data_IF_141145533419
#
_entry.id   IF_141145533419
#
_cell.length_a   1.000
_cell.length_b   1.000
_cell.length_c   1.000
_cell.angle_alpha   90.00
_cell.angle_beta   90.00
_cell.angle_gamma   90.00
#
_symmetry.space_group_name_H-M   'P 1'
#
loop_
_entity.id
_entity.type
_entity.pdbx_description
1 polymer ?
#
# COMPACT_ATOMS: atom_id res chain seq x y z
N UNK A 1 -3.34 11.95 24.97
CA UNK A 1 -4.16 13.16 25.16
C UNK A 1 -5.39 13.19 24.22
N UNK A 2 -6.89 13.16 24.90
CA UNK A 2 -8.10 13.34 24.56
C UNK A 2 -8.25 13.54 23.19
N UNK A 3 -7.60 14.68 22.67
CA UNK A 3 -7.76 14.99 21.52
C UNK A 3 -7.39 14.10 20.23
N UNK A 4 -6.48 13.19 20.79
CA UNK A 4 -5.61 12.19 19.66
C UNK A 4 -6.98 10.52 19.86
N UNK A 5 -7.93 10.41 20.83
CA UNK A 5 -8.88 9.56 20.20
C UNK A 5 -9.85 10.33 19.81
N UNK A 6 -10.44 8.91 18.89
CA UNK A 6 -11.39 8.70 17.96
C UNK A 6 -12.39 7.60 17.89
N UNK A 7 -13.54 7.73 18.07
CA UNK A 7 -14.39 6.65 17.93
C UNK A 7 -14.06 5.41 17.09
N UNK A 8 -14.21 4.49 17.49
CA UNK A 8 -14.10 3.05 16.60
C UNK A 8 -15.21 2.29 15.17
N UNK A 9 -14.96 2.52 14.40
CA UNK A 9 -15.93 2.59 13.36
C UNK A 9 -17.06 1.63 13.60
N UNK A 10 -18.23 1.46 14.05
CA UNK A 10 -19.63 0.85 14.34
C UNK A 10 -19.04 -0.75 13.65
N UNK A 11 -18.34 -0.91 12.39
CA UNK A 11 -18.60 -2.23 11.65
C UNK A 11 -17.52 -3.02 11.74
N UNK A 12 -16.75 -2.11 11.94
CA UNK A 12 -15.12 -2.86 12.49
C UNK A 12 -15.42 -3.97 14.05
N UNK A 13 -14.91 -4.53 13.75
CA UNK A 13 -14.30 -5.53 15.35
C UNK A 13 -13.50 -5.45 15.61
N UNK A 14 -12.98 -5.63 17.14
CA UNK A 14 -11.58 -5.11 17.61
C UNK A 14 -10.25 -5.51 17.17
N UNK A 15 -10.12 -6.64 16.50
CA UNK A 15 -8.98 -6.65 16.09
C UNK A 15 -8.86 -6.28 14.65
N UNK A 16 -9.96 -6.13 13.88
CA UNK A 16 -9.56 -5.09 12.77
C UNK A 16 -9.61 -3.61 13.24
N UNK A 17 -10.19 -2.89 14.17
CA UNK A 17 -9.72 -1.33 14.85
C UNK A 17 -8.60 -1.65 15.39
N UNK A 18 -7.61 -2.41 16.07
CA UNK A 18 -6.32 -2.72 16.18
C UNK A 18 -5.39 -2.66 15.48
N UNK A 19 -5.71 -3.06 14.32
CA UNK A 19 -4.90 -3.11 13.11
C UNK A 19 -4.89 -1.65 12.10
N UNK A 20 -5.96 -1.06 12.24
CA UNK A 20 -6.01 0.39 11.58
C UNK A 20 -4.78 1.32 11.75
N UNK A 21 -4.87 2.13 12.80
CA UNK A 21 -3.42 2.99 13.62
C UNK A 21 -3.12 3.43 12.60
N UNK A 22 -1.92 2.53 12.60
CA UNK A 22 -0.18 2.78 11.90
C UNK A 22 -0.57 2.54 10.62
N UNK A 23 -0.64 1.29 9.75
CA UNK A 23 -0.47 1.04 8.48
C UNK A 23 -1.99 1.67 8.11
N UNK A 24 -3.07 1.77 8.35
CA UNK A 24 -4.18 2.91 7.74
C UNK A 24 -3.64 4.04 7.28
N UNK A 25 -3.07 5.03 8.26
CA UNK A 25 -2.37 6.83 8.71
C UNK A 25 -1.65 6.53 7.55
N UNK A 26 -0.72 5.94 7.86
CA UNK A 26 0.66 5.92 6.86
C UNK A 26 0.47 5.88 5.05
N UNK A 27 -0.62 4.87 5.35
CA UNK A 27 -1.34 4.67 3.71
C UNK A 27 -2.68 5.63 3.42
N UNK A 28 -3.05 6.14 4.11
CA UNK A 28 -4.09 7.51 3.37
C UNK A 28 -3.20 8.03 2.92
N UNK A 29 -2.15 8.85 4.03
CA UNK A 29 -1.25 10.08 3.84
C UNK A 29 -0.80 9.66 2.20
N UNK A 30 -0.08 8.58 2.15
CA UNK A 30 0.62 7.88 0.80
C UNK A 30 -0.57 8.04 -0.42
N UNK A 31 -1.67 7.66 -0.26
CA UNK A 31 -2.58 8.12 -1.41
C UNK A 31 -2.89 9.00 -1.50
N UNK A 32 -3.97 9.20 -0.56
CA UNK A 32 -4.54 11.19 -0.64
C UNK A 32 -3.92 12.36 -0.43
N UNK A 33 -2.83 12.73 0.45
CA UNK A 33 -2.25 13.85 1.12
C UNK A 33 -1.16 13.52 0.09
N UNK A 34 -0.12 12.85 -0.45
CA UNK A 34 0.79 13.15 -1.21
C UNK A 34 0.87 12.24 -2.31
N UNK A 35 -0.28 11.48 -2.62
CA UNK A 35 0.08 11.17 -3.95
C UNK A 35 -1.24 11.49 -4.33
N UNK A 36 -2.34 12.38 -4.10
CA UNK A 36 -3.73 12.99 -4.55
C UNK A 36 -4.13 12.20 -5.47
N UNK A 37 -4.87 10.80 -4.66
CA UNK A 37 -5.40 10.06 -5.83
C UNK A 37 -6.62 10.03 -5.66
N UNK A 38 -7.33 9.74 -7.23
CA UNK A 38 -8.29 10.24 -7.35
C UNK A 38 -9.07 9.22 -8.37
N UNK A 39 -10.60 9.12 -8.59
CA UNK A 39 -11.29 8.25 -9.68
C UNK A 39 -10.74 8.39 -10.67
N UNK A 40 -10.47 7.10 -11.37
CA UNK A 40 -9.55 7.03 -12.77
C UNK A 40 -7.95 6.71 -13.00
N UNK A 41 -7.68 6.84 -12.02
CA UNK A 41 -6.05 7.14 -11.63
C UNK A 41 -6.01 5.40 -11.72
N UNK A 42 -4.87 5.56 -12.39
CA UNK A 42 -4.20 4.05 -12.72
C UNK A 42 -2.88 4.19 -11.70
N UNK A 43 -3.12 3.40 -10.56
CA UNK A 43 -2.43 2.86 -9.31
C UNK A 43 -1.64 1.83 -9.28
N UNK A 44 -0.31 1.92 -8.98
CA UNK A 44 0.70 0.62 -9.10
C UNK A 44 0.74 0.49 -7.35
N UNK A 45 0.40 -0.32 -6.49
CA UNK A 45 0.50 -0.42 -5.04
C UNK A 45 2.06 -1.48 -5.06
N UNK A 46 2.84 -1.54 -4.67
CA UNK A 46 4.38 -2.36 -4.53
C UNK A 46 3.93 -3.14 -3.23
N UNK A 47 4.03 -4.27 -3.51
CA UNK A 47 4.58 -5.59 -2.25
C UNK A 47 2.91 -5.49 -1.86
N UNK A 48 1.97 -6.15 -2.24
CA UNK A 48 0.95 -6.13 -1.67
C UNK A 48 0.75 -7.48 -0.97
N UNK A 49 0.06 -7.63 0.25
CA UNK A 49 0.56 -8.37 1.51
C UNK A 49 0.94 -7.44 2.67
N UNK A 50 1.59 -6.54 2.29
CA UNK A 50 1.85 -5.69 3.80
C UNK A 50 0.76 -5.38 3.96
N UNK A 51 0.80 -4.73 5.62
CA UNK A 51 -0.14 -4.30 5.74
C UNK A 51 -0.81 -2.84 5.36
N UNK A 52 0.42 -1.84 5.09
CA UNK A 52 -0.03 -0.75 4.62
C UNK A 52 -0.23 -0.75 3.15
N UNK A 53 0.65 -1.96 3.00
CA UNK A 53 0.44 -2.06 1.00
C UNK A 53 -1.17 -2.42 1.35
N UNK A 54 -1.96 -3.18 1.70
CA UNK A 54 -3.15 -3.66 1.58
C UNK A 54 -4.41 -2.18 2.07
N UNK A 55 -4.10 -1.40 2.65
CA UNK A 55 -4.64 -0.47 3.25
C UNK A 55 -4.59 0.24 2.24
N UNK A 56 -3.53 1.02 1.09
CA UNK A 56 -3.63 1.47 0.18
C UNK A 56 -4.16 1.29 -0.66
N UNK A 57 -4.12 -0.44 -1.12
CA UNK A 57 -5.07 -0.96 -2.49
C UNK A 57 -6.44 -0.25 -2.22
N UNK A 58 -6.81 -0.80 -0.51
CA UNK A 58 -8.24 -0.70 -0.23
C UNK A 58 -8.93 0.55 -0.59
N UNK A 59 -7.88 1.69 0.10
CA UNK A 59 -8.50 3.16 -0.06
C UNK A 59 -8.10 3.55 -1.81
N UNK A 60 -7.25 2.93 -2.39
CA UNK A 60 -7.22 3.70 -3.60
C UNK A 60 -8.38 2.65 -4.41
N UNK A 61 -8.99 1.42 -4.00
CA UNK A 61 -10.43 0.99 -4.89
C UNK A 61 -11.34 2.04 -4.33
N UNK A 62 -11.42 2.47 -3.11
CA UNK A 62 -12.37 2.87 -2.86
C UNK A 62 -12.43 4.73 -2.73
N UNK A 63 -11.54 4.80 -3.89
CA UNK A 63 -11.32 6.71 -4.18
C UNK A 63 -11.35 6.26 -5.60
N UNK A 64 -11.98 5.07 -6.47
CA UNK A 64 -12.29 4.64 -8.11
C UNK A 64 -11.33 4.56 -8.56
N UNK A 65 -10.24 4.39 -8.15
CA UNK A 65 -9.10 4.37 -8.88
C UNK A 65 -8.63 2.63 -9.83
N UNK A 66 -8.01 2.45 -10.85
CA UNK A 66 -7.89 1.29 -11.20
C UNK A 66 -6.55 0.70 -10.60
N UNK A 67 -6.86 -0.20 -9.52
CA UNK A 67 -5.24 -0.87 -8.80
C UNK A 67 -4.92 -2.32 -9.31
N UNK A 68 -3.35 -2.32 -9.83
CA UNK A 68 -2.37 -3.35 -9.96
C UNK A 68 -1.74 -3.02 -9.02
N UNK A 69 -1.21 -4.08 -8.86
CA UNK A 69 -0.48 -4.79 -7.47
C UNK A 69 0.93 -5.76 -8.23
N UNK A 70 1.98 -5.72 -7.08
CA UNK A 70 3.03 -6.57 -6.82
C UNK A 70 3.23 -7.65 -5.74
N UNK A 71 3.63 -8.39 -5.70
CA UNK A 71 4.19 -10.00 -5.56
C UNK A 71 5.42 -10.49 -5.27
N UNK A 72 5.68 -10.97 -4.53
CA UNK A 72 6.68 -12.14 -4.84
C UNK A 72 5.62 -13.86 -4.42
N UNK A 73 4.65 -13.52 -4.67
CA UNK A 73 3.81 -14.90 -3.77
C UNK A 73 2.70 -14.64 -4.89
N UNK A 74 2.37 -15.82 -5.68
CA UNK A 74 1.29 -16.12 -6.47
C UNK A 74 0.12 -16.12 -5.40
N UNK A 75 0.04 -16.58 -3.97
CA UNK A 75 -1.30 -16.44 -3.58
C UNK A 75 -1.92 -15.31 -3.36
N UNK A 76 -0.65 -14.33 -2.90
CA UNK A 76 -1.05 -12.92 -2.09
C UNK A 76 -1.44 -12.30 -3.62
N UNK A 77 -0.98 -12.38 -4.61
CA UNK A 77 -1.89 -11.78 -5.97
C UNK A 77 -2.78 -12.08 -6.29
N UNK A 78 -3.32 -13.27 -6.09
CA UNK A 78 -4.79 -14.39 -6.47
C UNK A 78 -5.78 -13.58 -5.41
N UNK A 79 -5.38 -13.25 -4.18
CA UNK A 79 -5.96 -12.42 -3.00
C UNK A 79 -6.41 -11.26 -3.72
N UNK A 80 -5.42 -10.79 -3.85
CA UNK A 80 -5.28 -9.21 -4.63
C UNK A 80 -6.75 -9.15 -6.07
N UNK A 81 -6.57 -10.11 -6.62
CA UNK A 81 -7.41 -10.00 -7.85
C UNK A 81 -8.85 -9.98 -7.02
N UNK A 82 -9.05 -11.27 -6.71
CA UNK A 82 -9.98 -11.21 -5.94
C UNK A 82 -11.06 -10.36 -5.16
N UNK A 83 -10.24 -9.43 -4.67
CA UNK A 83 -10.27 -7.73 -4.06
C UNK A 83 -10.63 -6.89 -5.37
N UNK A 84 -9.93 -7.01 -6.16
CA UNK A 84 -10.74 -6.25 -7.22
C UNK A 84 -9.55 -5.25 -7.81
N UNK A 85 -8.10 -5.71 -7.83
CA UNK A 85 -7.10 -5.66 -8.43
C UNK A 85 -7.34 -5.82 -10.07
N UNK A 86 -7.22 -4.76 -10.84
CA UNK A 86 -7.43 -4.42 -12.42
C UNK A 86 -6.25 -5.94 -13.18
N UNK A 87 -5.09 -6.00 -12.34
CA UNK A 87 -3.81 -6.71 -12.67
C UNK A 87 -2.65 -6.46 -11.58
N UNK A 88 -1.96 -7.95 -11.97
CA UNK A 88 -0.96 -7.90 -10.99
C UNK A 88 0.17 -8.32 -11.51
N UNK A 89 1.43 -8.55 -11.04
CA UNK A 89 2.68 -9.29 -11.25
C UNK A 89 3.51 -9.67 -10.55
N UNK A 90 3.91 -10.83 -10.51
CA UNK A 90 5.30 -10.83 -9.27
C UNK A 90 6.97 -10.23 -9.75
N UNK A 91 6.92 -9.76 -8.70
CA UNK A 91 8.12 -8.56 -8.68
C UNK A 91 9.47 -9.53 -8.89
N UNK A 92 9.74 -11.01 -8.57
CA UNK A 92 10.70 -11.59 -9.22
C UNK A 92 11.11 -12.09 -10.19
N UNK A 93 9.50 -12.05 -11.47
CA UNK A 93 9.99 -11.67 -13.29
C UNK A 93 10.56 -10.74 -13.45
N UNK A 94 11.78 -11.12 -14.43
CA UNK A 94 12.74 -10.21 -15.17
C UNK A 94 11.73 -9.09 -15.54
N UNK A 95 10.92 -9.34 -16.25
CA UNK A 95 9.64 -8.77 -16.83
C UNK A 95 8.52 -7.80 -16.58
N UNK A 96 8.25 -8.24 -15.21
CA UNK A 96 7.18 -7.80 -14.42
C UNK A 96 6.97 -6.47 -14.83
N UNK A 97 7.51 -5.17 -14.83
CA UNK A 97 7.20 -3.88 -15.23
C UNK A 97 6.68 -3.64 -16.28
N UNK A 98 7.39 -4.33 -17.42
CA UNK A 98 7.12 -4.38 -19.27
C UNK A 98 5.61 -4.96 -19.32
N UNK A 99 5.26 -6.35 -18.05
CA UNK A 99 4.04 -7.25 -18.73
C UNK A 99 2.68 -5.81 -18.03
N UNK A 100 3.56 -5.48 -16.93
CA UNK A 100 2.40 -4.13 -15.96
C UNK A 100 2.05 -2.89 -17.19
N UNK A 101 3.07 -2.12 -17.55
CA UNK A 101 3.51 -1.07 -18.45
C UNK A 101 2.44 -1.02 -19.14
N UNK A 102 2.35 -2.76 -19.60
CA UNK A 102 1.71 -2.60 -21.31
C UNK A 102 0.29 -3.00 -20.79
N UNK A 103 -0.10 -3.62 -19.55
CA UNK A 103 -1.38 -3.77 -19.83
C UNK A 103 -2.16 -2.96 -18.87
N UNK A 104 -1.59 -1.82 -18.19
CA UNK A 104 -1.91 -0.48 -17.76
C UNK A 104 -1.82 0.52 -18.86
N UNK A 105 -1.29 0.23 -19.74
CA UNK A 105 -0.80 1.83 -20.55
C UNK A 105 -0.10 2.76 -20.05
N UNK A 106 0.63 2.49 -18.32
CA UNK A 106 1.04 3.26 -18.03
C UNK A 106 0.24 3.60 -16.82
N UNK A 107 1.33 4.36 -15.76
CA UNK A 107 0.60 4.68 -14.29
C UNK A 107 0.70 5.88 -13.72
N UNK A 108 -0.34 6.53 -13.49
CA UNK A 108 -0.87 8.08 -12.86
C UNK A 108 0.19 8.34 -11.60
N UNK A 109 -0.03 6.61 -10.53
CA UNK A 109 0.48 6.97 -9.41
C UNK A 109 0.82 5.53 -8.73
N UNK A 110 2.32 5.72 -8.23
CA UNK A 110 3.38 4.53 -7.64
C UNK A 110 3.32 4.70 -6.31
N UNK A 111 2.64 3.55 -5.26
CA UNK A 111 2.70 3.69 -4.02
C UNK A 111 3.80 2.29 -3.30
N UNK A 112 4.79 2.92 -2.98
CA UNK A 112 6.33 1.80 -2.58
C UNK A 112 6.68 2.00 -1.53
N UNK A 113 7.05 0.64 -0.87
CA UNK A 113 7.95 0.54 0.60
C UNK A 113 9.06 -0.60 0.25
N UNK A 114 9.34 -0.76 -0.33
CA UNK A 114 10.26 -1.79 -0.98
C UNK A 114 12.28 -1.29 -1.21
N UNK A 115 11.59 0.06 -1.90
CA UNK A 115 12.99 0.69 -2.43
C UNK A 115 13.82 -0.52 -3.26
N UNK A 116 15.02 -0.22 -3.13
CA UNK A 116 16.16 -1.24 -4.55
C UNK A 116 16.05 -1.63 -5.62
N UNK A 117 16.29 -2.36 -6.37
CA UNK A 117 15.96 -2.25 -7.76
C UNK A 117 14.93 -2.28 -8.45
N UNK A 118 13.30 -2.60 -7.90
CA UNK A 118 12.40 -2.31 -7.96
C UNK A 118 12.11 -1.56 -8.37
N UNK A 119 12.56 -0.28 -7.17
CA UNK A 119 12.32 1.31 -7.43
C UNK A 119 12.61 1.84 -9.07
N UNK A 120 13.83 1.49 -9.18
CA UNK A 120 14.35 2.01 -10.28
C UNK A 120 13.49 1.54 -11.87
N UNK A 121 12.32 0.77 -12.09
CA UNK A 121 11.73 0.38 -12.89
C UNK A 121 10.31 1.02 -13.08
N UNK A 122 10.29 2.01 -11.67
CA UNK A 122 8.36 2.74 -12.21
C UNK A 122 8.45 3.90 -12.61
N UNK A 123 9.87 4.03 -13.21
CA UNK A 123 9.91 5.81 -13.82
C UNK A 123 9.74 5.65 -15.35
N UNK A 124 10.08 3.85 -15.92
CA UNK A 124 9.76 3.30 -16.82
C UNK A 124 8.14 2.79 -17.54
N UNK A 125 7.59 2.61 -16.55
CA UNK A 125 6.49 2.30 -16.42
C UNK A 125 5.22 3.41 -15.88
N UNK A 126 5.65 4.71 -15.53
CA UNK A 126 4.64 5.64 -15.15
C UNK A 126 4.45 6.81 -15.92
N UNK A 127 3.50 7.40 -16.42
CA UNK A 127 3.05 8.48 -16.76
C UNK A 127 3.68 9.46 -17.04
N UNK A 128 3.25 10.54 -18.24
CA UNK A 128 3.59 11.76 -17.93
C UNK A 128 2.95 12.26 -16.76
N UNK A 129 3.27 13.41 -16.20
CA UNK A 129 3.11 13.81 -14.62
C UNK A 129 2.57 12.45 -13.54
N UNK A 130 3.29 11.98 -13.80
CA UNK A 130 3.25 10.79 -12.53
C UNK A 130 3.96 11.23 -10.93
N UNK A 131 2.92 10.55 -10.02
CA UNK A 131 3.52 10.01 -8.73
C UNK A 131 3.91 8.85 -8.22
N UNK A 132 5.16 9.13 -7.46
CA UNK A 132 5.82 8.00 -6.66
C UNK A 132 5.70 8.54 -5.48
N UNK A 133 5.16 7.66 -5.02
CA UNK A 133 4.93 7.90 -3.34
C UNK A 133 5.77 7.22 -2.40
N UNK A 134 6.82 6.83 -2.19
CA UNK A 134 7.63 6.15 -1.05
C UNK A 134 7.69 5.88 0.50
N UNK A 135 7.10 5.51 1.17
CA UNK A 135 7.31 5.40 2.65
C UNK A 135 7.95 4.08 3.48
N UNK A 136 9.11 3.71 2.69
CA UNK A 136 9.91 2.55 3.27
C UNK A 136 10.82 2.41 1.99
N UNK A 137 11.78 1.77 2.37
CA UNK A 137 12.86 1.03 1.77
C UNK A 137 13.66 -0.39 2.35
N UNK A 138 12.92 -1.02 2.51
CA UNK A 138 12.57 -2.54 2.69
C UNK A 138 14.14 -3.09 1.71
N UNK A 139 14.64 -2.85 1.12
CA UNK A 139 15.31 -3.69 -0.18
C UNK A 139 16.16 -2.65 -0.41
N UNK A 140 16.26 -1.35 0.93
CA UNK A 140 17.50 -0.93 0.36
C UNK A 140 17.95 0.04 -0.46
N UNK A 141 19.11 0.30 -0.88
CA UNK A 141 18.94 1.74 -1.80
C UNK A 141 18.59 1.31 -3.49
N UNK A 142 18.34 2.28 -3.94
CA UNK A 142 17.70 2.52 -5.78
C UNK A 142 19.39 2.70 -6.41
N UNK A 143 19.37 0.98 -7.27
CA UNK A 143 20.70 1.73 -7.88
C UNK A 143 20.08 1.59 -9.22
N UNK A 144 21.06 1.98 -10.43
CA UNK A 144 20.36 2.57 -12.05
C UNK A 144 19.60 3.20 -11.72
N UNK A 145 19.30 4.30 -11.22
CA UNK A 145 18.60 4.99 -10.97
C UNK A 145 18.56 6.40 -11.98
N UNK A 146 17.71 6.43 -13.17
CA UNK A 146 17.88 7.14 -14.09
C UNK A 146 16.99 8.95 -13.94
N UNK A 147 17.57 9.88 -13.55
CA UNK A 147 17.75 11.05 -13.69
C UNK A 147 16.82 11.80 -14.98
N UNK A 148 17.13 11.27 -16.20
CA UNK A 148 16.69 11.37 -17.15
C UNK A 148 15.22 11.38 -17.42
N UNK A 149 14.70 9.96 -16.86
CA UNK A 149 12.94 9.36 -16.82
C UNK A 149 12.68 10.50 -16.23
N UNK A 150 12.92 10.86 -14.91
CA UNK A 150 12.41 11.52 -14.25
C UNK A 150 12.02 13.07 -14.46
N UNK A 151 12.78 13.86 -14.99
CA UNK A 151 12.38 15.25 -15.67
C UNK A 151 11.47 15.03 -17.19
N UNK A 152 12.71 14.12 -17.91
CA UNK A 152 11.48 13.77 -19.41
C UNK A 152 10.03 13.89 -18.99
N UNK A 153 9.69 13.30 -17.89
CA UNK A 153 8.09 12.49 -17.96
C UNK A 153 7.56 13.81 -17.02
N UNK A 154 8.15 14.51 -16.06
CA UNK A 154 7.96 15.52 -15.04
C UNK A 154 7.07 14.79 -13.70
N UNK A 155 8.01 13.15 -13.98
CA UNK A 155 7.59 12.64 -12.41
C UNK A 155 7.83 13.23 -11.14
N UNK A 156 6.76 13.33 -10.09
CA UNK A 156 7.30 13.75 -8.93
C UNK A 156 7.61 12.56 -7.89
N UNK A 157 8.33 12.56 -6.86
CA UNK A 157 8.98 11.54 -6.57
C UNK A 157 8.58 11.89 -4.58
N UNK A 158 8.12 11.62 -3.99
CA UNK A 158 7.77 11.74 -3.14
C UNK A 158 7.84 11.43 -1.68
N UNK A 159 8.53 11.54 -0.83
CA UNK A 159 8.63 10.61 0.92
C UNK A 159 7.89 11.20 1.59
N UNK A 160 6.66 9.94 2.05
CA UNK A 160 6.24 10.32 3.49
C UNK A 160 6.36 9.15 4.74
N UNK A 161 6.24 9.35 5.82
CA UNK A 161 5.63 8.23 7.11
C UNK A 161 4.85 8.91 7.94
N UNK A 162 3.91 7.90 8.71
CA UNK A 162 2.71 8.08 9.06
C UNK A 162 1.68 9.20 8.92
N UNK A 163 1.39 9.64 9.32
CA UNK A 163 0.23 10.99 9.15
C UNK A 163 0.37 12.03 10.33
N UNK A 164 -0.65 13.00 10.28
CA UNK A 164 -0.99 13.71 11.20
C UNK A 164 -2.47 13.91 12.33
N UNK A 165 -2.69 14.20 13.13
CA UNK A 165 -3.98 14.00 14.07
C UNK A 165 -5.38 14.32 12.99
N UNK A 166 -5.11 15.40 12.17
CA UNK A 166 -6.43 15.41 11.44
C UNK A 166 -6.68 14.06 10.31
N UNK A 167 -5.38 13.81 9.89
CA UNK A 167 -5.37 12.83 8.57
C UNK A 167 -6.18 11.73 9.80
N UNK A 168 -5.38 11.07 10.76
CA UNK A 168 -5.90 9.94 11.57
C UNK A 168 -7.51 9.88 11.56
N UNK A 169 -8.29 11.17 11.91
CA UNK A 169 -9.50 11.31 11.70
C UNK A 169 -10.31 11.92 10.42
N UNK A 170 -9.31 11.76 9.40
CA UNK A 170 -9.96 11.76 8.24
C UNK A 170 -10.00 10.71 7.43
N UNK A 171 -8.98 9.86 7.85
CA UNK A 171 -8.91 8.28 7.38
C UNK A 171 -10.17 7.12 8.42
N UNK A 172 -10.39 7.60 10.08
CA UNK A 172 -11.03 6.74 9.89
C UNK A 172 -12.51 7.08 9.59
N UNK A 173 -12.78 8.40 9.17
CA UNK A 173 -14.19 8.60 8.46
C UNK A 173 -13.85 8.51 7.38
N UNK A 174 -13.14 8.27 6.17
CA UNK A 174 -13.30 7.54 5.33
C UNK A 174 -13.48 6.16 5.35
N UNK A 175 -12.44 5.50 6.21
CA UNK A 175 -13.03 3.80 7.07
C UNK A 175 -14.76 3.24 7.21
N UNK A 176 -14.93 4.36 7.72
CA UNK A 176 -16.15 4.37 7.80
C UNK A 176 -17.49 4.65 7.04
N UNK A 177 -17.12 5.93 6.27
CA UNK A 177 -18.03 6.01 4.97
C UNK A 177 -17.69 4.89 4.20
N UNK A 178 -17.16 4.38 3.23
CA UNK A 178 -16.59 3.62 2.80
C UNK A 178 -16.95 2.18 3.64
N UNK A 179 -16.62 1.67 4.31
CA UNK A 179 -17.18 0.34 5.25
C UNK A 179 -16.01 -0.61 4.76
N UNK A 180 -14.71 0.29 4.83
CA UNK A 180 -13.63 -0.61 5.06
C UNK A 180 -13.49 -1.62 6.06
N UNK A 181 -12.93 -2.95 5.52
CA UNK A 181 -12.38 -3.69 6.56
C UNK A 181 -11.18 -4.04 6.39
N UNK A 182 -10.50 -3.67 7.27
CA UNK A 182 -8.62 -4.02 7.73
C UNK A 182 -8.50 -5.54 7.20
N UNK A 183 -7.92 -5.82 6.26
CA UNK A 183 -7.12 -7.41 6.38
C UNK A 183 -6.62 -7.81 7.18
N UNK A 184 -7.27 -8.40 8.35
CA UNK A 184 -6.30 -9.16 9.36
C UNK A 184 -6.11 -10.83 8.74
N UNK A 185 -4.72 -10.85 8.96
CA UNK A 185 -4.02 -12.32 8.92
C UNK A 185 -4.55 -13.44 9.83
N UNK A 186 -4.31 -12.73 10.95
CA UNK A 186 -4.27 -13.34 12.09
C UNK A 186 -4.58 -12.75 13.85
N UNK A 187 -5.04 -13.55 14.78
CA UNK A 187 -5.00 -13.17 15.74
C UNK A 187 -4.29 -13.80 16.80
N UNK A 188 -3.12 -13.52 17.31
CA UNK A 188 -2.87 -13.92 18.24
C UNK A 188 -2.98 -13.76 19.96
N UNK A 189 -2.99 -14.94 20.58
CA UNK A 189 -3.75 -14.16 22.09
C UNK A 189 -1.56 -13.58 22.37
N UNK A 190 -1.31 -12.37 23.44
CA UNK A 190 -0.17 -11.83 23.73
C UNK A 190 0.85 -12.88 24.09
N UNK A 191 0.32 -13.99 24.83
CA UNK A 191 1.87 -15.04 25.45
C UNK A 191 2.24 -15.87 23.64
N UNK A 192 1.86 -15.23 22.94
CA UNK A 192 2.11 -15.95 21.25
C UNK A 192 2.69 -14.96 20.44
N UNK A 193 3.18 -13.26 20.87
CA UNK A 193 3.82 -12.25 20.46
C UNK A 193 4.79 -13.11 19.83
N UNK A 194 6.04 -14.45 20.00
CA UNK A 194 7.13 -14.47 19.47
C UNK A 194 6.74 -15.21 18.44
N UNK A 195 5.78 -16.11 17.89
CA UNK A 195 5.14 -16.76 17.08
C UNK A 195 4.64 -15.93 16.08
N UNK A 196 3.69 -14.88 16.08
CA UNK A 196 3.50 -13.99 15.47
C UNK A 196 4.30 -13.00 15.15
N UNK A 197 5.43 -12.83 15.44
CA UNK A 197 6.61 -11.75 14.69
C UNK A 197 7.42 -13.07 13.99
N UNK A 198 8.00 -14.02 13.98
CA UNK A 198 8.05 -15.48 13.72
C UNK A 198 7.75 -15.53 12.45
N UNK A 199 6.08 -15.55 11.93
CA UNK A 199 5.47 -14.93 11.13
C UNK A 199 5.60 -13.90 10.23
N UNK A 200 5.53 -12.96 10.79
CA UNK A 200 5.95 -11.48 10.27
C UNK A 200 6.99 -10.84 9.39
N UNK A 201 7.86 -11.94 9.96
CA UNK A 201 9.76 -12.17 9.69
C UNK A 201 10.00 -12.83 8.40
N UNK A 202 8.92 -14.38 8.61
CA UNK A 202 9.07 -15.04 7.37
C UNK A 202 8.43 -14.43 6.20
N UNK A 203 7.49 -13.50 6.54
CA UNK A 203 6.95 -13.18 4.92
C UNK A 203 5.55 -13.27 5.00
N UNK A 204 5.22 -14.61 5.55
CA UNK A 204 3.58 -15.14 5.44
C UNK A 204 2.13 -14.86 5.42
N UNK A 205 2.53 -13.52 6.48
CA UNK A 205 1.23 -12.73 6.28
C UNK A 205 1.06 -12.45 5.26
N UNK A 206 -0.71 -12.15 4.99
CA UNK A 206 -1.71 -11.23 4.42
C UNK A 206 -2.37 -10.04 5.00
N UNK A 207 -1.93 -8.99 5.10
CA UNK A 207 -2.52 -7.96 6.16
C UNK A 207 -1.88 -7.93 7.40
N UNK A 208 -3.00 -7.43 8.22
CA UNK A 208 -2.12 -7.37 10.23
C UNK A 208 -2.54 -8.56 10.60
N UNK A 209 -1.39 -8.51 11.24
CA UNK A 209 -1.30 -9.58 12.41
C UNK A 209 -1.32 -8.50 13.46
N UNK A 210 -2.47 -8.80 14.91
CA UNK A 210 -2.80 -8.70 15.65
C UNK A 210 -2.86 -9.35 16.95
N UNK A 211 -2.63 -8.85 18.45
CA UNK A 211 -2.34 -9.50 19.68
C UNK A 211 -3.55 -9.12 20.39
N UNK A 212 -3.85 -9.84 21.00
CA UNK A 212 -5.31 -10.19 21.98
C UNK A 212 -4.85 -10.17 23.21
N UNK A 213 -4.82 -9.68 24.10
CA UNK A 213 -4.60 -9.41 25.66
C UNK A 213 -6.12 -9.88 26.41
#
# INVERSE_FOLDING_TARGET
PEHRLVDKPEHLSWPEAAALPLGGLTAYRAVFTKGNCGAGDKVLISGVGGGVALFAFQFALAAGAEVYVTSGDPDKLSRAMKMGAKGGANYRDEDWHKKLGKASGGFDLVIDSAGGAGFAKFPKICDYGARIVTYGGTQGKVPDFSPQLIFWKQITILGTSMGSDQEFKDMVGFVHKHQIQPVVDNVFPLAQAAEAFERMDQGKQFGKIVLEI
#
